data_IF_345397484705
#
_entry.id   IF_345397484705
#
_cell.length_a   1.000
_cell.length_b   1.000
_cell.length_c   1.000
_cell.angle_alpha   90.00
_cell.angle_beta   90.00
_cell.angle_gamma   90.00
#
_symmetry.space_group_name_H-M   'P 1'
#
loop_
_entity.id
_entity.type
_entity.pdbx_description
1 polymer ?
#
# COMPACT_ATOMS: atom_id res chain seq x y z
N UNK A 1 27.58 8.27 -0.98
CA UNK A 1 25.96 8.01 -1.39
C UNK A 1 25.17 8.65 -0.59
N UNK A 2 24.83 9.79 -0.94
CA UNK A 2 23.60 10.64 -0.62
C UNK A 2 22.67 9.65 0.00
N UNK A 3 22.95 9.80 1.98
CA UNK A 3 21.13 8.51 2.31
C UNK A 3 20.18 9.40 1.40
N UNK A 4 19.41 8.23 0.63
CA UNK A 4 17.73 8.79 0.23
C UNK A 4 17.47 8.61 1.95
N UNK A 5 16.83 9.53 2.33
CA UNK A 5 16.01 9.76 3.61
C UNK A 5 14.99 8.68 3.51
N UNK A 6 14.98 7.92 4.64
CA UNK A 6 14.30 6.71 4.58
C UNK A 6 12.69 7.11 4.22
N UNK A 7 12.27 8.22 5.00
CA UNK A 7 11.00 8.79 4.81
C UNK A 7 10.62 8.95 3.13
N UNK A 8 11.76 9.42 2.04
CA UNK A 8 11.70 9.53 0.97
C UNK A 8 11.03 8.48 0.21
N UNK A 9 11.78 7.30 0.31
CA UNK A 9 11.28 6.01 0.06
C UNK A 9 10.39 5.41 0.62
N UNK A 10 9.77 5.52 1.82
CA UNK A 10 8.47 5.23 2.17
C UNK A 10 7.27 5.75 1.51
N UNK A 11 7.83 7.11 1.08
CA UNK A 11 6.28 7.89 0.23
C UNK A 11 6.61 7.51 -0.99
N UNK A 12 8.01 7.28 -1.49
CA UNK A 12 7.78 7.19 -3.04
C UNK A 12 7.41 5.52 -3.12
N UNK A 13 7.44 4.66 -2.11
CA UNK A 13 6.82 2.92 -2.14
C UNK A 13 5.24 3.33 -2.01
N UNK A 14 4.53 4.35 -0.73
CA UNK A 14 3.78 4.17 -0.92
C UNK A 14 2.55 5.02 -1.81
N UNK A 15 3.02 5.99 -2.78
CA UNK A 15 3.14 6.21 -3.94
C UNK A 15 2.67 5.16 -5.15
N UNK A 16 3.81 4.41 -5.62
CA UNK A 16 3.29 3.17 -6.25
C UNK A 16 2.25 2.34 -5.81
N UNK A 17 2.64 1.32 -4.88
CA UNK A 17 1.77 0.90 -4.09
C UNK A 17 0.18 1.10 -4.93
N UNK A 18 -0.43 2.71 -4.24
CA UNK A 18 -1.53 3.28 -4.28
C UNK A 18 -1.28 3.49 -5.64
N UNK A 19 -1.09 3.63 -6.77
CA UNK A 19 -0.87 3.59 -8.31
C UNK A 19 -1.24 2.11 -8.81
N UNK A 20 -0.95 1.30 -8.27
CA UNK A 20 -1.42 -0.10 -8.86
C UNK A 20 -2.59 -0.47 -8.11
N UNK A 21 -3.20 -0.25 -7.04
CA UNK A 21 -4.23 0.03 -6.93
C UNK A 21 -5.53 0.46 -7.45
N UNK A 22 -5.24 2.00 -7.68
CA UNK A 22 -5.89 2.69 -8.39
C UNK A 22 -6.29 2.27 -10.13
N UNK A 23 -4.85 1.45 -10.67
CA UNK A 23 -5.04 1.30 -12.05
C UNK A 23 -5.85 -0.24 -12.09
N UNK A 24 -5.86 -1.07 -10.60
CA UNK A 24 -6.70 -2.61 -10.95
C UNK A 24 -8.27 -2.06 -10.42
N UNK A 25 -8.39 -1.14 -9.90
CA UNK A 25 -9.90 -0.62 -9.51
C UNK A 25 -10.26 0.07 -10.90
N UNK A 26 -9.36 0.66 -11.87
CA UNK A 26 -10.05 1.75 -12.63
C UNK A 26 -9.86 0.96 -14.28
N UNK A 27 -8.93 -0.31 -14.38
CA UNK A 27 -8.49 -0.88 -15.53
C UNK A 27 -8.43 -1.98 -15.47
N UNK A 28 -9.31 -2.37 -14.25
CA UNK A 28 -9.39 -4.13 -14.31
C UNK A 28 -7.98 -4.94 -14.31
N UNK A 29 -7.02 -4.08 -13.71
CA UNK A 29 -5.77 -5.05 -14.21
C UNK A 29 -6.27 -6.40 -13.10
N UNK A 30 -5.16 -7.20 -12.85
CA UNK A 30 -5.01 -8.34 -11.71
C UNK A 30 -4.91 -7.92 -11.04
N UNK A 31 -5.88 -8.18 -9.56
CA UNK A 31 -5.59 -7.49 -8.40
C UNK A 31 -4.47 -8.16 -7.47
N UNK A 32 -4.13 -9.51 -7.90
CA UNK A 32 -2.87 -10.55 -7.12
C UNK A 32 -1.75 -9.35 -7.75
N UNK A 33 -1.55 -8.52 -9.04
CA UNK A 33 -0.31 -8.21 -9.14
C UNK A 33 -0.12 -6.84 -7.62
N UNK A 34 -1.08 -6.02 -8.00
CA UNK A 34 -1.12 -4.97 -7.25
C UNK A 34 -1.56 -5.20 -5.62
N UNK A 35 -1.89 -6.07 -5.11
CA UNK A 35 -2.53 -6.93 -3.32
C UNK A 35 -0.87 -7.54 -3.10
N UNK A 36 -0.32 -7.88 -3.89
CA UNK A 36 0.70 -9.00 -3.37
C UNK A 36 2.22 -8.83 -3.94
N UNK A 37 1.85 -8.80 -5.86
CA UNK A 37 3.62 -8.23 -5.90
C UNK A 37 4.11 -7.11 -5.74
N UNK A 38 3.25 -6.43 -5.61
CA UNK A 38 3.96 -5.20 -5.92
C UNK A 38 4.77 -4.54 -4.46
N UNK A 39 3.53 -4.67 -3.46
CA UNK A 39 4.25 -4.84 -2.20
C UNK A 39 5.15 -5.59 -1.92
N UNK A 40 5.62 -7.35 -2.04
CA UNK A 40 6.13 -7.53 -2.08
C UNK A 40 7.84 -7.15 -2.51
N UNK A 41 7.50 -6.89 -3.70
CA UNK A 41 8.78 -6.60 -4.48
C UNK A 41 9.26 -5.24 -3.97
N UNK A 42 8.65 -4.29 -3.47
CA UNK A 42 9.02 -3.14 -2.47
C UNK A 42 9.82 -3.26 -1.05
N UNK A 43 9.01 -4.27 -0.60
CA UNK A 43 9.40 -4.89 0.99
C UNK A 43 11.03 -5.14 0.66
N UNK A 44 10.89 -6.56 -0.34
CA UNK A 44 12.36 -6.91 -0.71
C UNK A 44 13.76 -6.01 -1.34
N UNK A 45 13.03 -4.78 -1.83
CA UNK A 45 14.14 -3.60 -2.10
C UNK A 45 14.32 -2.92 -1.31
N UNK A 46 13.18 -2.43 0.31
CA UNK A 46 13.54 -1.67 1.16
C UNK A 46 14.17 -3.14 2.14
N UNK A 47 13.95 -3.91 2.31
CA UNK A 47 15.13 -5.21 3.11
C UNK A 47 16.69 -4.79 2.52
N UNK A 48 16.82 -4.80 1.22
CA UNK A 48 18.33 -4.59 0.61
C UNK A 48 19.27 -3.52 0.98
N UNK A 49 18.51 -2.68 1.20
CA UNK A 49 19.07 -0.89 1.04
C UNK A 49 19.15 -1.08 2.82
N UNK A 50 18.12 -1.26 3.80
CA UNK A 50 18.15 -0.97 5.28
C UNK A 50 19.27 -2.19 6.03
N UNK A 51 19.45 -3.28 5.31
CA UNK A 51 19.94 -4.38 5.67
C UNK A 51 19.50 -4.43 7.55
N UNK A 52 18.36 -4.25 8.48
CA UNK A 52 18.80 -4.10 9.64
C UNK A 52 16.92 -4.97 9.71
N UNK A 53 16.45 -6.03 9.62
CA UNK A 53 15.66 -6.96 10.07
C UNK A 53 14.73 -6.10 10.97
N UNK A 54 14.49 -5.18 12.09
CA UNK A 54 13.67 -4.57 12.55
C UNK A 54 13.37 -3.05 12.02
N UNK A 55 14.31 -2.25 11.12
CA UNK A 55 13.87 -1.13 10.49
C UNK A 55 13.56 -1.47 9.39
N UNK A 56 13.60 -2.40 8.98
CA UNK A 56 12.61 -3.32 7.54
C UNK A 56 11.07 -3.11 7.94
N UNK A 57 11.12 -4.18 8.62
CA UNK A 57 9.60 -4.44 9.57
C UNK A 57 8.94 -2.96 9.88
N UNK A 58 9.24 -1.99 10.68
CA UNK A 58 8.84 -0.90 11.00
C UNK A 58 8.55 -0.04 9.57
N UNK A 59 9.39 -0.09 8.79
CA UNK A 59 9.49 0.76 7.52
C UNK A 59 8.36 -0.01 6.67
N UNK A 60 8.28 -1.12 6.59
CA UNK A 60 6.86 -1.58 5.80
C UNK A 60 5.77 -1.48 6.27
N UNK A 61 5.67 -1.47 7.21
CA UNK A 61 4.36 -1.06 8.01
C UNK A 61 3.71 0.55 8.11
N UNK A 62 5.06 1.31 7.94
CA UNK A 62 4.95 2.67 7.55
C UNK A 62 4.31 2.69 6.29
N UNK A 63 4.90 2.32 5.18
CA UNK A 63 4.58 1.86 3.53
C UNK A 63 3.39 1.31 3.31
N UNK A 64 2.81 0.48 4.17
CA UNK A 64 0.80 -0.25 4.26
C UNK A 64 -0.01 0.84 4.72
N UNK A 65 0.39 1.72 5.91
CA UNK A 65 -0.62 2.37 6.42
C UNK A 65 0.00 3.81 5.66
N UNK A 66 0.32 3.97 5.32
CA UNK A 66 0.20 5.67 4.08
C UNK A 66 -0.23 5.06 2.96
N UNK A 67 0.10 3.44 2.37
CA UNK A 67 -0.76 3.51 1.10
C UNK A 67 -1.99 3.14 1.76
N UNK A 68 -2.45 2.75 2.66
CA UNK A 68 -4.06 2.76 2.83
C UNK A 68 -4.73 4.14 3.38
N UNK A 69 -4.04 5.22 3.73
CA UNK A 69 -4.53 6.38 3.43
C UNK A 69 -4.96 7.42 2.05
N UNK A 70 -3.94 7.10 1.46
CA UNK A 70 -3.51 7.31 0.11
C UNK A 70 -4.73 6.96 -1.27
N UNK A 71 -4.85 5.60 -0.41
CA UNK A 71 -5.97 4.37 -1.25
C UNK A 71 -6.95 4.64 -0.80
N UNK A 72 -7.69 5.11 0.63
CA UNK A 72 -8.93 5.82 1.08
C UNK A 72 -9.03 7.02 0.15
N UNK A 73 -8.22 7.91 0.36
CA UNK A 73 -8.78 9.15 -0.36
C UNK A 73 -8.77 9.14 -1.94
N UNK A 74 -7.98 8.31 -2.10
CA UNK A 74 -8.11 8.51 -4.26
C UNK A 74 -9.02 7.45 -4.48
N UNK A 75 -9.89 6.81 -3.63
CA UNK A 75 -11.01 5.96 -4.78
C UNK A 75 -12.16 6.50 -3.77
N UNK A 76 -11.97 7.58 -2.59
CA UNK A 76 -13.40 8.64 -2.57
C UNK A 76 -13.41 9.35 -2.82
N UNK A 77 -12.26 9.91 -3.62
CA UNK A 77 -12.52 11.24 -4.71
C UNK A 77 -13.79 11.50 -5.55
N UNK A 78 -14.27 10.45 -5.87
CA UNK A 78 -15.78 10.93 -6.67
C UNK A 78 -16.69 11.42 -5.74
N UNK A 79 -16.74 11.31 -4.21
CA UNK A 79 -17.85 11.42 -3.30
C UNK A 79 -17.28 13.10 -2.56
N UNK A 80 -16.00 13.32 -2.95
CA UNK A 80 -15.53 14.37 -2.55
C UNK A 80 -15.43 15.50 -4.14
N UNK A 81 -15.32 14.86 -5.04
CA UNK A 81 -16.04 15.70 -6.40
C UNK A 81 -17.21 16.30 -6.48
N UNK A 82 -17.88 15.65 -5.60
CA UNK A 82 -19.39 15.95 -6.29
C UNK A 82 -19.76 14.93 -7.03
N UNK A 83 -19.26 13.60 -7.85
CA UNK A 83 -20.01 13.49 -8.61
C UNK A 83 -21.04 11.99 -8.02
N UNK A 84 -21.21 12.15 -6.64
CA UNK A 84 -22.01 10.92 -5.94
C UNK A 84 -23.28 12.27 -4.58
N UNK A 85 -23.97 12.65 -5.64
CA UNK A 85 -24.70 13.71 -4.41
C UNK A 85 -25.56 13.46 -3.62
N UNK A 86 -26.27 12.26 -4.01
CA UNK A 86 -27.09 11.39 -3.13
C UNK A 86 -26.75 10.85 -1.43
N UNK A 87 -26.49 11.34 -0.74
CA UNK A 87 -26.10 11.21 0.99
C UNK A 87 -26.56 9.94 1.01
N UNK A 88 -27.54 8.73 0.66
CA UNK A 88 -27.24 7.26 1.21
C UNK A 88 -26.40 6.83 0.15
N UNK A 89 -26.32 7.26 -1.08
CA UNK A 89 -25.39 6.33 -1.92
C UNK A 89 -23.92 7.28 -1.60
N UNK A 90 -24.05 8.16 -1.08
CA UNK A 90 -22.27 8.98 -0.68
C UNK A 90 -22.01 7.92 0.92
N UNK A 91 -22.94 7.87 1.58
CA UNK A 91 -22.40 6.73 2.87
C UNK A 91 -21.81 5.29 2.86
N UNK A 92 -23.22 4.93 1.57
CA UNK A 92 -22.92 3.68 1.44
C UNK A 92 -21.30 3.20 0.25
N UNK A 93 -21.40 4.03 -0.45
CA UNK A 93 -20.13 4.10 -1.18
C UNK A 93 -18.93 4.58 -0.27
N UNK A 94 -18.47 5.48 0.73
CA UNK A 94 -17.31 5.37 1.47
C UNK A 94 -17.71 4.15 2.56
N UNK A 95 -18.20 3.57 2.91
CA UNK A 95 -18.56 2.65 3.55
C UNK A 95 -17.51 1.51 3.05
N UNK A 96 -18.23 1.14 1.13
CA UNK A 96 -17.30 -0.21 0.83
C UNK A 96 -16.11 0.31 0.22
N UNK A 97 -15.76 1.44 -0.05
CA UNK A 97 -14.47 1.71 0.00
C UNK A 97 -13.84 1.41 1.28
N UNK A 98 -14.06 1.84 2.42
CA UNK A 98 -13.18 1.32 3.68
C UNK A 98 -13.68 0.02 3.53
N UNK A 99 -14.45 -1.13 3.66
CA UNK A 99 -14.05 -2.51 3.42
C UNK A 99 -12.89 -2.46 3.13
N UNK A 100 -13.20 -2.43 1.44
CA UNK A 100 -11.35 -2.39 0.32
C UNK A 100 -10.55 -1.93 0.76
N UNK A 101 -10.41 -1.17 1.46
CA UNK A 101 -9.09 -0.74 1.82
C UNK A 101 -8.56 -1.65 3.16
N UNK A 102 -9.49 -2.04 3.94
CA UNK A 102 -9.07 -2.86 4.98
C UNK A 102 -8.90 -4.13 4.04
N UNK A 103 -9.25 -4.99 3.34
CA UNK A 103 -9.22 -6.22 2.93
C UNK A 103 -7.93 -5.93 2.53
N UNK A 104 -7.29 -4.94 1.97
CA UNK A 104 -5.41 -4.99 0.97
C UNK A 104 -5.18 -4.34 2.15
N UNK A 105 -4.92 -3.81 3.22
CA UNK A 105 -4.11 -3.67 4.15
C UNK A 105 -3.62 -4.94 4.70
N UNK A 106 -5.05 -5.63 5.09
CA UNK A 106 -4.76 -7.04 5.68
C UNK A 106 -4.21 -7.96 4.84
N UNK A 107 -4.34 -8.03 3.75
CA UNK A 107 -3.84 -8.76 2.77
C UNK A 107 -2.65 -8.28 2.76
N UNK A 108 -2.05 -7.17 2.43
CA UNK A 108 -0.59 -6.54 2.11
C UNK A 108 0.33 -6.85 3.26
N UNK A 109 -0.27 -6.63 4.38
CA UNK A 109 0.50 -6.96 5.73
C UNK A 109 0.88 -8.04 5.97
N UNK A 110 0.03 -8.86 5.79
CA UNK A 110 0.14 -10.65 6.20
C UNK A 110 1.60 -10.76 4.60
N UNK A 111 1.52 -10.58 3.58
CA UNK A 111 2.14 -10.90 1.97
C UNK A 111 3.92 -10.52 2.74
N UNK A 112 3.11 -8.47 3.37
CA UNK A 112 4.83 -8.05 3.29
C UNK A 112 5.95 -8.66 4.52
N UNK A 113 5.20 -9.27 5.46
CA UNK A 113 5.47 -9.70 6.32
C UNK A 113 6.05 -10.96 6.46
N UNK A 114 6.02 -11.57 5.71
CA UNK A 114 6.52 -12.67 5.05
C UNK A 114 7.84 -12.60 4.35
N UNK A 115 7.37 -11.17 3.10
CA UNK A 115 8.87 -11.28 2.67
C UNK A 115 9.71 -10.21 3.31
N UNK A 116 9.55 -9.94 4.33
CA UNK A 116 10.65 -9.44 4.94
C UNK A 116 11.13 -10.19 6.11
N UNK A 117 10.48 -11.39 6.50
CA UNK A 117 10.99 -12.98 7.05
C UNK A 117 11.72 -13.25 6.09
N UNK A 118 11.11 -13.40 4.74
CA UNK A 118 12.58 -14.12 3.79
C UNK A 118 13.77 -13.69 3.91
N UNK A 119 13.47 -12.35 3.47
CA UNK A 119 14.33 -11.05 3.21
C UNK A 119 15.42 -10.82 4.70
N UNK A 120 15.04 -11.34 5.36
CA UNK A 120 15.75 -11.13 6.60
C UNK A 120 16.69 -12.34 6.81
N UNK A 121 15.99 -13.70 6.72
CA UNK A 121 16.42 -15.15 6.80
C UNK A 121 17.63 -15.03 5.35
N UNK A 122 17.45 -14.40 4.46
CA UNK A 122 18.29 -14.31 3.61
C UNK A 122 19.78 -13.60 3.59
N UNK A 123 19.57 -12.18 4.31
CA UNK A 123 20.69 -11.07 4.79
C UNK A 123 21.10 -11.59 6.08
N UNK A 124 20.74 -12.12 7.05
CA UNK A 124 21.88 -12.84 8.22
C UNK A 124 22.78 -13.66 7.29
#
# INVERSE_FOLDING_TARGET
MRKIDYVGLVVASAFIVNCGYVASNLYGLPGMLSMVFIPCSIVVVLAWFIRNMKTTIVTSFAVILLTAIFTQFSLSAPVWFGIIDNVLYKNLFIYTVFLKVIQYVFVSTFFSLLAALMAGLAFE
#
